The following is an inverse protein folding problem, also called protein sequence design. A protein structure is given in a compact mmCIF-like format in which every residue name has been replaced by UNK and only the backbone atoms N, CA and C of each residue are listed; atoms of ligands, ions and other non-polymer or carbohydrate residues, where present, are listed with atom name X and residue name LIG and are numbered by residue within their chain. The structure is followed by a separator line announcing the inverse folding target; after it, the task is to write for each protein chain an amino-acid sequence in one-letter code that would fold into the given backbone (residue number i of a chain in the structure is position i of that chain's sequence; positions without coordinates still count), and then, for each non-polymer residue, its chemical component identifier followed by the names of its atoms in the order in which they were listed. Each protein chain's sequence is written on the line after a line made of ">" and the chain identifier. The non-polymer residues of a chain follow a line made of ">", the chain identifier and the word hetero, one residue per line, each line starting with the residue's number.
data_IF_426316671849
#
_entry.id   IF_426316671849
#
_cell.length_a   1.000
_cell.length_b   1.000
_cell.length_c   1.000
_cell.angle_alpha   90.00
_cell.angle_beta   90.00
_cell.angle_gamma   90.00
#
_symmetry.space_group_name_H-M   'P 1'
#
loop_
_entity.id
_entity.type
_entity.pdbx_description
1 polymer ?
#
# COMPACT_ATOMS: atom_id res chain seq x y z
N UNK A 1 3.72 28.85 10.58
CA UNK A 1 5.17 28.74 10.62
C UNK A 1 5.24 27.66 12.22
N UNK A 2 4.90 27.83 12.85
CA UNK A 2 4.61 27.06 14.06
C UNK A 2 4.73 25.79 14.26
N UNK A 3 3.65 24.89 13.48
CA UNK A 3 3.46 23.70 13.00
C UNK A 3 4.85 23.27 12.30
N UNK A 4 5.22 23.75 11.48
CA UNK A 4 6.58 23.85 10.71
C UNK A 4 7.47 23.12 11.00
N UNK A 5 8.20 24.05 12.16
CA UNK A 5 8.87 24.47 13.51
C UNK A 5 8.65 22.69 14.50
N UNK A 6 7.24 22.33 14.10
CA UNK A 6 7.27 20.87 15.17
C UNK A 6 7.49 19.95 14.33
N UNK A 7 7.07 19.54 13.38
CA UNK A 7 7.19 18.56 12.53
C UNK A 7 9.02 18.40 12.26
N UNK A 8 9.34 19.68 11.97
CA UNK A 8 10.72 19.39 12.40
C UNK A 8 11.87 19.22 13.16
N UNK A 9 11.06 19.01 14.59
CA UNK A 9 12.03 18.21 15.89
C UNK A 9 11.91 16.85 15.66
N UNK A 10 10.19 16.16 14.83
CA UNK A 10 9.96 15.23 14.71
C UNK A 10 11.26 14.13 13.76
N UNK A 11 11.22 14.74 12.61
CA UNK A 11 11.92 14.27 11.70
C UNK A 11 12.89 15.28 10.82
N UNK A 12 13.89 15.49 10.57
CA UNK A 12 14.79 16.68 9.70
C UNK A 12 14.79 16.47 8.13
N UNK A 13 14.43 16.77 7.45
CA UNK A 13 14.31 16.50 5.79
C UNK A 13 15.50 16.55 5.04
N UNK A 14 16.05 15.19 4.81
CA UNK A 14 17.14 15.50 3.82
C UNK A 14 16.90 16.14 2.60
N UNK A 15 18.42 17.13 2.42
CA UNK A 15 18.40 17.75 0.95
C UNK A 15 18.86 16.64 0.29
N UNK A 16 18.20 15.69 -0.86
CA UNK A 16 18.33 15.31 -1.82
C UNK A 16 18.14 15.78 -3.13
N UNK A 17 18.88 15.48 -4.30
CA UNK A 17 19.13 16.54 -5.07
C UNK A 17 18.12 15.85 -6.31
N UNK A 18 17.53 16.11 -7.45
CA UNK A 18 16.31 16.28 -8.38
C UNK A 18 16.73 14.90 -8.91
N UNK A 19 18.10 14.50 -9.52
CA UNK A 19 18.41 13.36 -10.15
C UNK A 19 17.57 12.13 -9.07
N UNK A 20 18.07 12.34 -8.18
CA UNK A 20 17.92 11.20 -6.53
C UNK A 20 16.24 11.02 -6.64
N UNK A 21 15.80 12.43 -6.51
CA UNK A 21 13.99 11.94 -6.34
C UNK A 21 13.36 11.62 -7.57
N UNK A 22 13.78 12.01 -8.55
CA UNK A 22 13.15 11.25 -9.88
C UNK A 22 13.56 9.88 -10.18
N UNK A 23 14.78 9.17 -9.42
CA UNK A 23 15.06 7.87 -9.53
C UNK A 23 14.21 7.21 -8.42
N UNK A 24 14.51 7.78 -6.95
CA UNK A 24 13.23 7.14 -6.70
C UNK A 24 11.75 6.99 -6.76
N UNK A 25 11.21 7.83 -7.64
CA UNK A 25 9.71 7.78 -7.99
C UNK A 25 10.02 6.96 -8.85
N UNK A 26 10.68 6.65 -10.20
CA UNK A 26 10.83 5.77 -11.17
C UNK A 26 10.62 4.21 -10.61
N UNK A 27 11.34 4.08 -9.06
CA UNK A 27 11.89 2.84 -8.53
C UNK A 27 10.47 2.38 -7.71
N UNK A 28 9.57 3.48 -7.57
CA UNK A 28 8.11 3.18 -7.18
C UNK A 28 7.51 2.92 -7.89
N UNK A 29 7.30 3.56 -9.04
CA UNK A 29 6.49 3.07 -10.02
C UNK A 29 7.09 1.62 -10.94
N UNK A 30 8.14 1.37 -10.86
CA UNK A 30 8.56 -0.12 -11.41
C UNK A 30 8.10 -1.35 -9.94
N UNK A 31 8.29 -1.08 -9.15
CA UNK A 31 7.76 -1.82 -8.05
C UNK A 31 6.18 -1.80 -7.96
N UNK A 32 5.44 -1.08 -8.10
CA UNK A 32 3.76 -1.14 -8.36
C UNK A 32 3.64 -1.87 -9.69
N UNK A 33 4.26 -1.29 -11.08
CA UNK A 33 4.33 -2.38 -12.25
C UNK A 33 4.58 -3.82 -11.96
N UNK A 34 5.37 -4.26 -11.10
CA UNK A 34 5.47 -5.46 -10.97
C UNK A 34 4.42 -6.20 -10.05
N UNK A 35 4.54 -5.61 -8.68
CA UNK A 35 3.26 -6.23 -8.17
C UNK A 35 1.79 -6.26 -8.50
N UNK A 36 1.25 -5.09 -8.96
CA UNK A 36 0.62 -4.93 -10.02
C UNK A 36 0.03 -6.40 -11.46
N UNK A 37 0.86 -6.54 -11.60
CA UNK A 37 1.11 -7.48 -12.23
C UNK A 37 1.07 -9.13 -11.42
N UNK A 38 1.73 -9.23 -10.35
CA UNK A 38 2.05 -10.32 -9.44
C UNK A 38 0.50 -10.60 -9.14
N UNK A 39 0.18 -9.35 -8.45
CA UNK A 39 -1.32 -9.27 -8.45
C UNK A 39 -2.42 -10.48 -9.10
N UNK A 40 -2.57 -9.60 -10.34
CA UNK A 40 -3.10 -10.29 -11.48
C UNK A 40 -3.02 -11.85 -11.67
N UNK A 41 -1.71 -12.01 -11.75
CA UNK A 41 -0.81 -13.56 -11.62
C UNK A 41 -2.18 -14.42 -11.00
N UNK A 42 -1.43 -13.84 -9.84
CA UNK A 42 -2.42 -14.30 -8.44
C UNK A 42 -3.65 -14.43 -8.21
N UNK A 43 -4.37 -14.08 -8.71
CA UNK A 43 -6.09 -13.90 -8.96
C UNK A 43 -6.62 -14.81 -10.25
N UNK A 44 -5.43 -15.64 -10.81
CA UNK A 44 -5.92 -16.21 -11.73
C UNK A 44 -5.81 -18.08 -11.32
N UNK A 45 -7.19 -18.58 -10.69
CA UNK A 45 -6.77 -19.95 -9.80
C UNK A 45 -6.16 -21.06 -10.84
N UNK A 46 -5.89 -21.11 -12.27
CA UNK A 46 -5.63 -22.27 -12.70
C UNK A 46 -4.01 -22.15 -12.28
N UNK A 47 -2.95 -21.21 -11.78
CA UNK A 47 -1.53 -20.93 -11.33
C UNK A 47 -1.11 -21.16 -9.60
N UNK A 48 -2.07 -20.41 -9.46
CA UNK A 48 -1.61 -20.95 -7.80
C UNK A 48 -2.71 -21.55 -6.85
N UNK A 49 -2.30 -21.61 -6.21
CA UNK A 49 -3.15 -22.79 -4.94
C UNK A 49 -3.63 -21.11 -4.46
N UNK A 50 -4.75 -22.03 -3.42
CA UNK A 50 -6.08 -20.90 -2.64
C UNK A 50 -5.14 -19.82 -2.07
N UNK A 51 -4.09 -20.25 -1.46
CA UNK A 51 -3.12 -19.71 -0.34
C UNK A 51 -2.80 -18.32 -0.98
N UNK A 52 -2.36 -18.18 -2.39
CA UNK A 52 -2.32 -17.33 -2.77
C UNK A 52 -2.92 -15.51 -2.94
N UNK A 53 -4.23 -16.56 -3.63
CA UNK A 53 -5.32 -15.92 -4.06
C UNK A 53 -5.82 -15.00 -3.05
N UNK A 54 -5.78 -15.67 -1.74
CA UNK A 54 -6.23 -14.41 -0.28
C UNK A 54 -4.91 -13.37 -0.10
N UNK A 55 -3.73 -13.38 -0.39
CA UNK A 55 -2.44 -12.75 -0.45
C UNK A 55 -2.35 -11.47 -1.27
N UNK A 56 -3.24 -11.81 -1.92
CA UNK A 56 -3.64 -11.17 -3.67
C UNK A 56 -4.48 -10.00 -3.71
N UNK A 57 -5.54 -10.07 -2.62
CA UNK A 57 -6.90 -9.42 -2.25
C UNK A 57 -6.33 -8.39 -0.92
N UNK A 58 -5.18 -9.43 -0.46
CA UNK A 58 -4.81 -8.55 1.31
C UNK A 58 -4.39 -7.20 1.54
N UNK A 59 -4.94 -6.29 1.44
CA UNK A 59 -4.77 -5.02 1.71
C UNK A 59 -3.69 -4.42 2.47
N UNK A 60 -3.11 -5.90 3.61
CA UNK A 60 -1.95 -5.48 4.18
C UNK A 60 -0.48 -5.46 3.40
N UNK A 61 -0.27 -6.16 2.60
CA UNK A 61 0.51 -6.07 1.54
C UNK A 61 0.78 -4.92 0.58
N UNK A 62 -0.34 -4.47 0.31
CA UNK A 62 -0.18 -3.34 -0.30
C UNK A 62 0.39 -1.63 0.61
N UNK A 63 -0.35 -2.29 1.56
CA UNK A 63 0.11 -1.29 3.17
C UNK A 63 1.23 -1.26 3.62
N UNK A 64 1.48 -2.24 4.04
CA UNK A 64 3.35 -3.04 3.90
C UNK A 64 4.11 -1.83 3.10
N UNK A 65 4.05 -2.63 1.97
CA UNK A 65 4.63 -1.88 0.75
C UNK A 65 4.73 -0.52 0.83
N UNK A 66 3.46 0.61 0.46
CA UNK A 66 3.36 1.73 0.91
C UNK A 66 3.90 2.81 1.73
N UNK A 67 3.54 2.10 2.90
CA UNK A 67 4.36 2.19 4.30
C UNK A 67 6.28 2.02 4.18
N UNK A 68 6.96 1.15 3.55
CA UNK A 68 7.83 1.14 3.53
C UNK A 68 8.52 2.20 2.40
N UNK A 69 7.92 2.35 1.57
CA UNK A 69 8.05 3.48 0.02
C UNK A 69 8.12 4.61 0.71
N UNK A 70 7.08 5.08 1.84
CA UNK A 70 6.75 6.30 2.52
C UNK A 70 7.77 6.52 3.43
N UNK A 71 8.16 5.32 4.77
CA UNK A 71 9.46 5.88 5.37
C UNK A 71 11.05 5.84 5.08
N UNK A 72 11.33 5.53 3.88
CA UNK A 72 12.49 5.53 3.19
C UNK A 72 12.75 6.90 2.52
N UNK A 73 11.52 7.96 2.17
CA UNK A 73 11.86 8.96 1.59
C UNK A 73 12.57 9.70 2.10
N UNK A 74 12.96 10.79 1.28
CA UNK A 74 13.86 11.45 1.86
C UNK A 74 13.16 12.73 2.17
N UNK A 75 11.58 13.24 1.71
CA UNK A 75 10.91 14.31 1.95
C UNK A 75 9.59 13.93 2.51
N UNK A 76 8.75 14.22 2.85
CA UNK A 76 7.19 14.02 3.51
C UNK A 76 6.40 14.34 1.95
N UNK A 77 6.92 15.26 1.29
CA UNK A 77 6.04 15.40 -0.24
C UNK A 77 6.42 14.75 -1.24
N UNK A 78 7.86 14.26 -1.31
CA UNK A 78 8.63 12.96 -1.93
C UNK A 78 7.72 11.36 -1.61
N UNK A 79 7.45 11.43 -0.33
CA UNK A 79 6.39 9.84 0.03
C UNK A 79 5.08 10.01 -0.46
N UNK A 80 4.69 11.06 -0.60
CA UNK A 80 3.04 11.22 -1.04
C UNK A 80 3.15 10.94 -2.55
N UNK A 81 4.34 11.38 -2.99
CA UNK A 81 4.16 11.49 -4.50
C UNK A 81 4.82 9.98 -5.14
N UNK A 82 5.20 9.17 -4.22
CA UNK A 82 6.16 7.56 -4.45
C UNK A 82 4.48 7.00 -4.20
N UNK A 83 4.22 7.36 -3.49
CA UNK A 83 2.77 6.34 -2.84
C UNK A 83 1.46 6.22 -3.70
N UNK A 84 1.23 7.74 -4.18
CA UNK A 84 0.36 7.92 -5.20
C UNK A 84 0.88 7.36 -6.97
N UNK A 85 2.29 7.49 -7.26
CA UNK A 85 2.72 6.60 -7.82
C UNK A 85 2.62 5.37 -8.33
N UNK A 86 2.95 4.55 -7.06
CA UNK A 86 3.23 3.05 -6.90
C UNK A 86 1.60 2.75 -7.34
N UNK A 87 0.37 3.07 -6.28
CA UNK A 87 -0.92 2.99 -6.36
C UNK A 87 -0.95 3.27 -7.90
N UNK A 88 -1.17 4.27 -8.51
CA UNK A 88 -1.69 4.78 -10.09
C UNK A 88 -0.98 3.63 -10.77
N UNK A 89 0.24 3.10 -10.75
CA UNK A 89 0.91 2.21 -11.50
C UNK A 89 0.41 1.03 -11.43
N UNK A 90 0.38 0.50 -10.45
CA UNK A 90 -0.53 -0.36 -9.85
C UNK A 90 -2.15 -0.79 -10.38
N UNK A 91 -2.99 -0.08 -10.23
CA UNK A 91 -4.28 -0.31 -10.46
C UNK A 91 -4.43 0.10 -12.41
N UNK A 92 -3.22 0.96 -12.72
CA UNK A 92 -3.10 0.61 -14.11
C UNK A 92 -3.22 -0.56 -14.70
N UNK A 93 -1.96 -0.71 -14.33
CA UNK A 93 -1.58 -2.78 -14.66
C UNK A 93 -2.64 -3.42 -14.65
N UNK A 94 -3.08 -3.16 -13.54
CA UNK A 94 -4.39 -4.23 -13.05
C UNK A 94 -5.68 -4.06 -13.70
N UNK A 95 -5.86 -3.30 -13.82
CA UNK A 95 -7.54 -3.15 -14.93
C UNK A 95 -7.23 -3.22 -16.18
N UNK A 96 -5.73 -2.88 -16.87
CA UNK A 96 -5.46 -2.74 -18.08
C UNK A 96 -5.30 -4.19 -18.32
N UNK A 97 -4.83 -5.28 -17.58
CA UNK A 97 -4.79 -6.59 -17.79
C UNK A 97 -6.79 -7.10 -18.26
N UNK A 98 -7.29 -6.57 -17.22
CA UNK A 98 -8.18 -7.19 -16.68
C UNK A 98 -9.22 -6.91 -17.95
N UNK A 99 -8.97 -5.59 -18.75
CA UNK A 99 -9.85 -5.54 -20.21
C UNK A 99 -9.70 -6.23 -20.94
N UNK A 100 -7.86 -6.16 -21.26
CA UNK A 100 -7.44 -6.65 -22.26
C UNK A 100 -7.70 -8.30 -22.23
N UNK A 101 -7.35 -9.04 -21.36
CA UNK A 101 -7.58 -10.35 -21.32
C UNK A 101 -8.57 -11.24 -20.99
N UNK A 102 -10.03 -10.71 -19.86
CA UNK A 102 -11.39 -10.99 -19.47
C UNK A 102 -11.99 -10.14 -20.26
N UNK A 103 -11.94 -9.05 -21.34
CA UNK A 103 -12.66 -8.04 -21.86
C UNK A 103 -13.88 -7.99 -20.85
N UNK A 104 -13.42 -7.81 -19.29
CA UNK A 104 -14.41 -7.27 -18.17
C UNK A 104 -14.12 -6.30 -17.56
N UNK A 105 -15.09 -5.32 -17.50
CA UNK A 105 -15.46 -3.63 -17.30
C UNK A 105 -15.84 -3.64 -15.75
N UNK A 106 -14.93 -3.99 -14.73
CA UNK A 106 -15.11 -3.95 -13.02
C UNK A 106 -15.23 -1.86 -12.60
N UNK A 107 -16.56 -1.75 -13.28
CA UNK A 107 -16.78 -0.07 -13.54
C UNK A 107 -16.61 0.31 -11.55
N UNK A 108 -17.32 -0.31 -10.85
CA UNK A 108 -17.39 -0.10 -9.75
C UNK A 108 -16.50 -0.23 -8.70
N UNK A 109 -15.71 -1.22 -8.72
CA UNK A 109 -14.09 -1.38 -8.04
C UNK A 109 -13.57 -0.46 -8.41
N UNK A 110 -13.32 -0.08 -10.04
CA UNK A 110 -12.24 0.77 -10.36
C UNK A 110 -12.32 2.34 -9.78
N UNK A 111 -13.62 2.85 -9.84
CA UNK A 111 -14.24 4.18 -8.99
C UNK A 111 -14.07 3.77 -7.36
N UNK A 112 -13.69 2.65 -6.93
CA UNK A 112 -13.54 2.55 -5.50
C UNK A 112 -12.07 3.09 -5.20
N UNK A 113 -11.37 2.12 -6.06
CA UNK A 113 -9.61 1.87 -5.18
C UNK A 113 -9.04 2.99 -6.13
N UNK A 114 -9.68 3.78 -7.03
CA UNK A 114 -9.65 4.99 -7.36
C UNK A 114 -9.45 6.20 -6.48
N UNK A 115 -10.50 6.08 -5.91
CA UNK A 115 -10.73 7.50 -4.56
C UNK A 115 -9.58 6.82 -3.56
N UNK A 116 -9.55 5.58 -3.26
CA UNK A 116 -8.46 5.12 -2.25
C UNK A 116 -7.35 5.41 -2.71
N UNK A 117 -6.84 5.40 -4.04
CA UNK A 117 -5.29 5.67 -3.88
C UNK A 117 -4.83 7.21 -4.41
N UNK A 118 -6.18 7.96 -4.34
CA UNK A 118 -6.15 9.30 -4.44
C UNK A 118 -5.88 9.98 -3.17
N UNK A 119 -6.63 9.16 -1.89
CA UNK A 119 -6.45 9.21 -0.51
C UNK A 119 -4.51 8.96 0.15
N UNK A 120 -4.11 7.87 -0.34
CA UNK A 120 -3.19 7.29 -0.62
C UNK A 120 -1.97 8.43 -0.04
N UNK A 121 -1.84 9.44 -0.98
CA UNK A 121 -0.64 10.52 -0.67
C UNK A 121 -0.87 10.99 0.66
N UNK A 122 -1.84 11.37 1.53
CA UNK A 122 -2.41 12.06 2.47
C UNK A 122 -1.56 10.88 4.07
N UNK A 123 -1.92 10.07 3.73
CA UNK A 123 -1.81 9.19 4.56
C UNK A 123 -0.22 8.55 4.60
N UNK A 124 0.69 8.36 3.41
CA UNK A 124 1.82 8.25 3.23
C UNK A 124 2.70 9.75 3.63
N UNK A 125 1.81 10.91 3.55
CA UNK A 125 3.01 12.49 4.09
C UNK A 125 3.00 11.94 5.63
N UNK A 126 1.49 11.54 6.32
CA UNK A 126 1.70 11.16 7.86
C UNK A 126 2.45 10.44 8.05
N UNK A 127 3.09 9.58 7.44
CA UNK A 127 3.56 7.90 7.78
C UNK A 127 4.95 8.24 7.79
N UNK A 128 5.00 8.82 6.84
CA UNK A 128 6.60 9.32 6.54
C UNK A 128 7.50 10.41 8.19
N UNK A 129 6.44 10.67 8.72
CA UNK A 129 6.96 11.20 10.36
C UNK A 129 7.09 9.89 11.27
N UNK A 130 7.01 8.82 10.95
CA UNK A 130 6.75 7.56 11.56
C UNK A 130 8.33 7.45 12.05
N UNK A 131 9.20 7.39 11.51
CA UNK A 131 10.27 7.26 11.63
C UNK A 131 11.07 8.44 12.31
N UNK A 132 10.41 9.10 13.41
CA UNK A 132 10.92 10.29 13.70
C UNK A 132 11.05 10.03 15.28
N UNK A 133 11.39 11.08 16.18
CA UNK A 133 11.24 10.57 17.35
C UNK A 133 10.13 10.72 18.30
N UNK A 134 9.64 10.05 19.05
CA UNK A 134 8.55 10.71 19.95
C UNK A 134 7.39 9.56 19.59
N UNK A 135 6.65 9.64 20.84
CA UNK A 135 5.09 9.46 21.07
C UNK A 135 4.06 9.27 19.88
N UNK A 136 4.20 10.05 19.00
CA UNK A 136 3.06 10.41 17.82
C UNK A 136 4.22 9.50 16.85
N UNK A 137 5.30 9.27 16.86
CA UNK A 137 5.79 8.79 15.23
C UNK A 137 5.51 6.99 16.02
N UNK A 138 5.78 6.79 16.85
CA UNK A 138 5.11 5.16 17.81
C UNK A 138 3.48 4.85 17.12
N UNK A 139 2.89 6.08 17.73
CA UNK A 139 1.22 5.48 17.41
C UNK A 139 0.86 5.84 15.61
N UNK A 140 1.71 6.25 15.18
CA UNK A 140 1.37 6.07 13.56
C UNK A 140 2.07 4.77 12.91
N UNK A 141 3.17 4.65 13.52
CA UNK A 141 3.74 3.14 13.11
C UNK A 141 3.01 1.63 13.25
N UNK A 142 2.07 2.12 14.54
CA UNK A 142 0.71 0.62 14.98
C UNK A 142 0.34 0.97 14.02
N UNK A 143 -0.48 1.39 13.61
CA UNK A 143 -1.39 1.81 12.12
C UNK A 143 -1.16 0.33 11.07
N UNK A 144 -0.25 0.67 10.27
CA UNK A 144 0.05 -0.21 9.40
C UNK A 144 0.21 -1.73 10.26
N UNK A 145 0.84 -1.58 11.56
CA UNK A 145 1.40 -3.35 11.78
C UNK A 145 -0.27 -3.67 12.74
N UNK A 146 -0.93 -2.77 13.16
CA UNK A 146 -2.23 -3.49 13.22
C UNK A 146 -2.62 -4.04 12.30
N UNK A 147 -2.98 -3.37 11.05
CA UNK A 147 -3.77 -3.63 9.86
C UNK A 147 -3.05 -5.08 9.41
N UNK A 148 -1.61 -4.94 9.20
CA UNK A 148 -0.91 -6.47 8.83
C UNK A 148 -1.40 -7.93 9.62
N UNK A 149 -1.88 -7.23 11.57
CA UNK A 149 -1.68 -8.40 12.51
C UNK A 149 -3.36 -8.61 12.35
N UNK A 150 -4.00 -7.97 12.19
CA UNK A 150 -5.54 -8.05 11.57
C UNK A 150 -5.58 -9.01 10.53
N UNK A 151 -5.20 -9.00 8.84
CA UNK A 151 -5.39 -9.48 8.07
C UNK A 151 -4.50 -10.97 8.77
N UNK A 152 -3.34 -10.96 9.09
CA UNK A 152 -2.92 -12.58 10.03
C UNK A 152 -4.05 -13.15 10.60
N UNK A 153 -4.84 -12.29 11.34
CA UNK A 153 -5.59 -13.42 12.34
C UNK A 153 -6.60 -13.66 10.98
N UNK A 154 -7.35 -13.19 10.61
CA UNK A 154 -8.44 -13.69 9.44
C UNK A 154 -7.92 -15.14 8.72
N UNK A 155 -6.27 -15.14 7.95
CA UNK A 155 -5.60 -16.08 7.47
C UNK A 155 -5.50 -17.15 8.93
N UNK A 156 -5.29 -17.07 10.09
CA UNK A 156 -5.05 -17.94 10.93
C UNK A 156 -6.87 -18.79 11.25
N UNK A 157 -7.66 -17.42 11.51
CA UNK A 157 -8.84 -18.35 11.33
C UNK A 157 -9.58 -19.03 10.20
N UNK A 158 -9.18 -18.64 9.19
CA UNK A 158 -9.93 -19.35 7.97
C UNK A 158 -8.96 -20.85 7.66
N UNK A 159 -7.98 -20.63 8.45
CA UNK A 159 -7.43 -22.37 7.80
C UNK A 159 -7.15 -23.21 9.34
N UNK A 160 -7.16 -22.52 10.48
CA UNK A 160 -7.35 -23.20 12.13
C UNK A 160 -8.60 -23.38 12.46
N UNK A 161 -9.64 -23.38 12.25
CA UNK A 161 -10.91 -23.52 12.60
C UNK A 161 -10.99 -23.89 14.13
N UNK A 162 -10.91 -23.04 15.23
CA UNK A 162 -11.27 -23.47 16.13
C UNK A 162 -13.26 -23.35 16.44
N UNK A 163 -13.30 -24.53 16.80
CA UNK A 163 -15.11 -24.79 16.67
C UNK A 163 -15.90 -24.06 16.00
N UNK A 164 -16.69 -24.00 15.23
CA UNK A 164 -18.09 -23.23 15.11
C UNK A 164 -18.38 -21.64 14.70
N UNK A 165 -17.72 -21.10 14.11
CA UNK A 165 -18.64 -20.69 12.75
C UNK A 165 -18.34 -19.59 11.86
N UNK A 166 -18.35 -20.28 11.04
CA UNK A 166 -18.16 -19.79 9.70
C UNK A 166 -19.28 -18.84 9.14
N UNK A 167 -18.90 -17.37 8.83
CA UNK A 167 -19.59 -16.72 8.04
C UNK A 167 -19.22 -15.16 8.97
N UNK A 168 -18.60 -14.04 8.42
CA UNK A 168 -18.36 -12.71 7.69
C UNK A 168 -17.18 -12.64 6.96
N UNK A 169 -17.27 -11.31 6.17
CA UNK A 169 -16.55 -11.07 5.01
C UNK A 169 -16.05 -11.74 4.32
N UNK A 170 -16.12 -12.51 2.89
CA UNK A 170 -15.32 -11.79 1.88
C UNK A 170 -14.87 -9.92 1.90
N UNK A 171 -13.70 -10.07 1.93
CA UNK A 171 -12.80 -8.92 1.37
C UNK A 171 -13.32 -8.67 0.19
#
# INVERSE_FOLDING_TARGET
>A
MEIYNKLNRVRITNKSTTKQKVFSIVNAVIVGLTLGLLAKVVDNPSYFYPIFTLLGDCLGIWIFVATLLSVFSYSPKLAAAKVFAFFGSMLTVYYVYTILFLNFFPEREIIFWSVCAAVSPVCAYIMWYARGIGLFSNIILALPITVLLSEGFELRNAYLPHGGSVLLSSC
#
